data_IF_047657338194
#
_entry.id   IF_047657338194
#
_cell.length_a   1.000
_cell.length_b   1.000
_cell.length_c   1.000
_cell.angle_alpha   90.00
_cell.angle_beta   90.00
_cell.angle_gamma   90.00
#
_symmetry.space_group_name_H-M   'P 1'
#
loop_
_entity.id
_entity.type
_entity.pdbx_description
1 polymer ?
#
# COMPACT_ATOMS: atom_id res chain seq x y z
N UNK A 1 -8.46 -9.40 22.81
CA UNK A 1 -7.00 -9.19 22.56
C UNK A 1 -7.08 -9.34 20.90
N UNK A 2 -7.08 -9.37 20.23
CA UNK A 2 -6.90 -9.44 18.99
C UNK A 2 -7.33 -8.36 18.21
N UNK A 3 -8.89 -8.34 18.58
CA UNK A 3 -10.02 -7.39 17.92
C UNK A 3 -9.10 -5.34 18.25
N UNK A 4 -8.80 -5.93 19.53
CA UNK A 4 -8.60 -4.84 20.15
C UNK A 4 -6.86 -3.82 19.30
N UNK A 5 -6.10 -4.85 19.03
CA UNK A 5 -5.08 -5.03 17.89
C UNK A 5 -5.61 -4.00 16.54
N UNK A 6 -6.27 -5.24 16.10
CA UNK A 6 -6.16 -4.24 14.61
C UNK A 6 -7.25 -3.29 15.06
N UNK A 7 -8.05 -2.84 15.07
CA UNK A 7 -8.81 -1.62 15.80
C UNK A 7 -7.36 -0.13 16.03
N UNK A 8 -6.90 -0.53 17.00
CA UNK A 8 -5.30 0.33 16.99
C UNK A 8 -5.04 0.24 15.80
N UNK A 9 -4.84 -0.56 14.89
CA UNK A 9 -4.16 -0.42 13.83
C UNK A 9 -4.44 0.40 12.43
N UNK A 10 -6.17 0.06 12.55
CA UNK A 10 -6.79 0.29 11.45
C UNK A 10 -7.22 2.64 11.82
N UNK A 11 -7.49 2.74 13.68
CA UNK A 11 -7.85 3.36 14.05
C UNK A 11 -6.63 4.25 13.80
N UNK A 12 -5.37 4.55 14.13
CA UNK A 12 -4.49 5.04 13.55
C UNK A 12 -4.10 5.39 12.42
N UNK A 13 -4.07 4.80 11.23
CA UNK A 13 -3.85 4.42 9.35
C UNK A 13 -5.27 5.45 9.06
N UNK A 14 -6.50 4.74 9.54
CA UNK A 14 -7.31 5.31 8.74
C UNK A 14 -8.05 5.81 9.14
N UNK A 15 -8.37 6.15 10.53
CA UNK A 15 -9.70 6.77 11.23
C UNK A 15 -10.44 7.33 10.45
N UNK A 16 -11.31 8.37 10.41
CA UNK A 16 -12.16 8.79 10.30
C UNK A 16 -12.44 9.14 8.35
N UNK A 17 -11.08 9.06 7.43
CA UNK A 17 -10.65 9.22 6.55
C UNK A 17 -11.97 8.95 4.95
N UNK A 18 -13.14 8.38 5.56
CA UNK A 18 -14.21 8.07 4.68
C UNK A 18 -15.26 8.62 5.05
N UNK A 19 -15.13 10.01 6.17
CA UNK A 19 -16.66 10.60 6.82
C UNK A 19 -15.90 11.62 5.86
N UNK A 20 -15.22 12.87 5.82
CA UNK A 20 -15.44 13.90 5.18
C UNK A 20 -13.62 14.29 4.11
N UNK A 21 -13.50 15.20 3.05
CA UNK A 21 -12.35 15.53 2.85
C UNK A 21 -11.44 15.95 3.63
N UNK A 22 -11.81 16.73 4.55
CA UNK A 22 -10.90 17.45 5.63
C UNK A 22 -10.02 16.18 6.32
N UNK A 23 -10.65 15.11 6.96
CA UNK A 23 -10.16 13.83 7.73
C UNK A 23 -9.49 12.84 6.54
N UNK A 24 -9.63 13.07 5.36
CA UNK A 24 -9.40 12.48 4.50
C UNK A 24 -8.01 12.59 4.28
N UNK A 25 -7.91 14.29 4.13
CA UNK A 25 -6.69 15.31 3.68
C UNK A 25 -5.81 15.09 4.70
N UNK A 26 -6.07 15.21 5.84
CA UNK A 26 -5.32 14.83 7.21
C UNK A 26 -4.86 13.25 7.42
N UNK A 27 -5.14 12.36 6.77
CA UNK A 27 -4.44 11.41 6.64
C UNK A 27 -4.01 10.90 5.41
N UNK A 28 -3.96 11.53 4.52
CA UNK A 28 -3.68 11.39 3.03
C UNK A 28 -2.23 12.39 3.60
N UNK A 29 -1.87 12.97 4.71
CA UNK A 29 -0.39 13.77 4.61
C UNK A 29 0.45 12.72 5.84
N UNK A 30 -0.51 11.81 6.44
CA UNK A 30 0.14 10.76 7.12
C UNK A 30 0.48 9.85 6.37
N UNK A 31 0.12 9.13 5.33
CA UNK A 31 0.30 7.92 4.58
C UNK A 31 1.41 8.39 3.51
N UNK A 32 1.32 9.51 2.75
CA UNK A 32 2.36 10.03 1.73
C UNK A 32 3.07 10.85 2.16
N UNK A 33 3.06 11.35 3.16
CA UNK A 33 4.01 12.80 3.65
C UNK A 33 5.49 11.72 4.32
N UNK A 34 6.82 12.23 3.62
CA UNK A 34 7.67 11.50 4.87
C UNK A 34 7.36 12.35 5.62
N UNK A 35 7.49 11.69 7.19
CA UNK A 35 8.18 12.56 8.31
C UNK A 35 8.60 11.53 9.24
N UNK A 36 9.93 11.91 10.01
CA UNK A 36 10.16 11.22 10.54
C UNK A 36 9.54 10.82 12.08
N UNK A 37 8.84 11.23 12.62
CA UNK A 37 7.69 11.32 14.22
C UNK A 37 6.96 10.65 13.69
N UNK A 38 6.33 10.70 12.29
CA UNK A 38 5.49 9.20 11.86
C UNK A 38 6.39 8.04 11.76
N UNK A 39 7.00 8.03 11.15
CA UNK A 39 8.08 6.72 10.97
C UNK A 39 8.29 6.21 12.24
N UNK A 40 8.80 7.28 13.51
CA UNK A 40 8.80 6.55 14.70
C UNK A 40 7.88 6.57 15.56
N UNK A 41 6.65 6.91 15.63
CA UNK A 41 5.66 6.59 16.22
C UNK A 41 5.38 5.42 15.75
N UNK A 42 5.20 5.16 14.33
CA UNK A 42 4.53 3.81 13.77
C UNK A 42 6.01 2.63 14.62
N UNK A 43 6.84 2.79 14.28
CA UNK A 43 7.95 1.68 14.86
C UNK A 43 7.59 1.65 16.41
N UNK A 44 8.15 2.44 16.91
CA UNK A 44 7.51 2.17 19.03
C UNK A 44 6.09 1.54 19.10
N UNK A 45 4.86 1.78 18.23
CA UNK A 45 4.21 1.31 18.60
C UNK A 45 3.13 -0.56 17.72
N UNK A 46 4.08 -0.48 16.84
CA UNK A 46 3.75 -1.29 15.93
C UNK A 46 4.57 -2.25 15.01
N UNK A 47 6.24 -1.65 15.15
CA UNK A 47 7.22 -3.11 15.01
C UNK A 47 7.17 -4.39 15.34
N UNK A 48 7.14 -4.45 16.37
CA UNK A 48 6.87 -6.22 17.16
C UNK A 48 5.55 -6.73 16.83
N UNK A 49 4.17 -6.15 15.90
CA UNK A 49 2.80 -5.96 15.56
C UNK A 49 3.43 -7.10 13.68
N UNK A 50 4.46 -6.24 13.20
CA UNK A 50 5.42 -7.13 12.00
C UNK A 50 5.44 -8.11 11.92
N UNK A 51 6.24 -8.49 13.42
CA UNK A 51 7.36 -9.14 13.55
C UNK A 51 6.24 -10.39 14.16
N UNK A 52 5.37 -10.38 14.56
CA UNK A 52 4.61 -11.60 15.54
C UNK A 52 3.75 -11.92 14.22
N UNK A 53 3.05 -10.77 13.11
CA UNK A 53 2.36 -11.33 12.14
C UNK A 53 3.50 -12.04 10.79
N UNK A 54 4.65 -12.21 10.75
CA UNK A 54 5.21 -12.32 9.97
C UNK A 54 5.41 -14.05 10.26
N UNK A 55 5.74 -14.28 11.46
CA UNK A 55 5.44 -15.24 12.27
C UNK A 55 4.14 -16.15 12.33
N UNK A 56 3.23 -15.76 11.61
CA UNK A 56 2.11 -16.63 11.45
C UNK A 56 0.90 -16.51 13.05
N UNK A 57 1.69 -15.42 13.82
CA UNK A 57 0.93 -15.59 15.25
C UNK A 57 -0.42 -14.63 15.12
N UNK A 58 -0.21 -13.97 13.74
CA UNK A 58 -1.87 -13.31 13.75
C UNK A 58 -2.39 -13.89 12.71
N UNK A 59 -2.31 -15.55 12.12
CA UNK A 59 -3.37 -15.95 11.15
C UNK A 59 -4.76 -16.03 10.69
N UNK A 60 -5.64 -16.06 12.41
CA UNK A 60 -6.41 -15.73 12.81
C UNK A 60 -7.46 -14.64 12.30
N UNK A 61 -6.20 -13.71 12.38
CA UNK A 61 -7.03 -12.55 11.54
C UNK A 61 -7.35 -12.71 9.99
N UNK A 62 -6.90 -13.00 9.23
CA UNK A 62 -7.44 -13.40 8.17
C UNK A 62 -9.03 -14.02 7.77
N UNK A 63 -9.66 -14.24 8.66
CA UNK A 63 -10.66 -15.08 9.06
C UNK A 63 -11.65 -13.67 8.89
N UNK A 64 -11.47 -12.26 9.31
CA UNK A 64 -12.38 -11.09 9.25
C UNK A 64 -12.05 -10.27 8.08
N UNK A 65 -12.51 -9.61 7.91
CA UNK A 65 -12.52 -8.07 6.70
C UNK A 65 -11.47 -7.31 7.30
N UNK A 66 -11.70 -7.10 8.71
CA UNK A 66 -10.73 -5.88 9.56
C UNK A 66 -9.10 -6.56 9.91
N UNK A 67 -9.41 -7.44 10.10
CA UNK A 67 -8.22 -8.19 9.88
C UNK A 67 -7.45 -8.47 9.11
N UNK A 68 -7.51 -8.96 7.84
CA UNK A 68 -6.99 -8.97 6.18
C UNK A 68 -7.03 -7.19 6.14
N UNK A 69 -7.27 -6.78 6.23
CA UNK A 69 -7.08 -4.49 6.35
C UNK A 69 -5.89 -4.79 7.02
N UNK A 70 -6.14 -4.96 8.59
CA UNK A 70 -4.68 -4.42 9.21
C UNK A 70 -3.73 -5.24 9.26
N UNK A 71 -3.55 -6.54 8.50
CA UNK A 71 -2.15 -7.39 8.00
C UNK A 71 -2.05 -6.74 6.75
N UNK A 72 -2.67 -6.30 5.67
CA UNK A 72 -2.33 -5.60 4.42
C UNK A 72 -1.28 -3.94 4.67
N UNK A 73 -1.97 -3.18 6.14
CA UNK A 73 -1.61 -2.26 6.69
C UNK A 73 0.13 -2.40 7.18
N UNK A 74 -0.20 -3.48 8.31
CA UNK A 74 1.36 -3.73 8.28
C UNK A 74 1.96 -4.59 7.63
N UNK A 75 1.71 -4.72 6.95
CA UNK A 75 2.85 -5.60 5.69
C UNK A 75 3.56 -4.49 4.32
N UNK A 76 2.48 -3.72 3.85
CA UNK A 76 2.60 -3.02 2.96
C UNK A 76 2.74 -1.56 2.73
N UNK A 77 1.96 -0.83 4.39
CA UNK A 77 2.44 0.78 4.50
C UNK A 77 3.44 0.59 5.81
N UNK A 78 3.14 0.20 6.83
CA UNK A 78 4.50 0.46 7.85
C UNK A 78 5.81 0.04 7.45
N UNK A 79 5.73 -1.07 6.98
CA UNK A 79 7.24 -1.38 6.34
C UNK A 79 7.90 -0.34 5.65
N UNK A 80 7.21 0.12 5.31
CA UNK A 80 7.37 1.61 4.01
C UNK A 80 8.11 2.35 4.66
N UNK A 81 7.16 3.03 6.23
CA UNK A 81 7.59 4.07 7.22
C UNK A 81 8.86 3.40 8.30
N UNK A 82 8.72 2.58 8.80
CA UNK A 82 9.39 2.04 9.99
C UNK A 82 11.22 1.40 8.89
N UNK A 83 11.35 0.67 7.86
CA UNK A 83 12.24 0.28 7.34
C UNK A 83 12.69 1.08 6.20
N UNK A 84 12.34 2.72 5.93
CA UNK A 84 12.25 3.42 4.74
C UNK A 84 14.58 2.92 4.46
N UNK A 85 14.33 3.10 3.16
CA UNK A 85 15.61 3.18 2.42
C UNK A 85 16.38 1.62 2.90
N UNK A 86 15.31 0.35 2.87
CA UNK A 86 16.35 -0.56 3.57
C UNK A 86 15.60 -1.53 2.78
N UNK A 87 16.29 -2.77 2.49
CA UNK A 87 15.45 -3.91 1.57
C UNK A 87 14.39 -4.53 2.52
N UNK A 88 14.10 -4.25 3.83
CA UNK A 88 12.96 -4.59 4.74
C UNK A 88 11.97 -3.78 4.28
N UNK A 89 11.73 -2.05 4.10
CA UNK A 89 10.66 -1.72 3.14
C UNK A 89 10.00 -2.79 2.77
N UNK A 90 10.46 -3.69 1.53
CA UNK A 90 9.70 -4.61 0.60
C UNK A 90 9.51 -6.06 0.99
N UNK A 91 10.21 -6.53 1.81
CA UNK A 91 10.57 -7.42 2.18
C UNK A 91 8.99 -8.70 2.94
N UNK A 92 8.23 -7.73 3.06
CA UNK A 92 6.41 -8.03 3.23
C UNK A 92 5.77 -8.33 2.46
N UNK A 93 5.92 -7.27 0.67
CA UNK A 93 5.10 -7.35 -0.50
C UNK A 93 4.28 -8.61 -0.73
N UNK A 94 5.00 -9.46 -0.60
CA UNK A 94 4.35 -10.81 -1.14
C UNK A 94 3.67 -11.20 -0.48
N UNK A 95 3.48 -10.59 0.90
CA UNK A 95 2.51 -11.25 1.91
C UNK A 95 1.22 -10.30 1.75
N UNK A 96 1.58 -9.16 1.73
CA UNK A 96 0.22 -8.29 1.68
C UNK A 96 -0.43 -8.62 0.38
N UNK A 97 0.17 -8.65 -0.82
CA UNK A 97 -0.29 -9.07 -2.52
C UNK A 97 -1.19 -10.27 -2.02
N UNK A 98 -0.51 -11.56 -1.52
CA UNK A 98 -1.47 -12.86 -1.33
C UNK A 98 -2.70 -12.51 -0.58
N UNK A 99 -2.98 -11.70 0.20
CA UNK A 99 -3.83 -11.24 1.28
C UNK A 99 -5.24 -10.41 0.17
N UNK A 100 -4.21 -9.26 -0.53
CA UNK A 100 -5.00 -8.95 -1.49
C UNK A 100 -5.84 -9.32 -2.69
N UNK A 101 -5.03 -10.49 -3.15
CA UNK A 101 -5.26 -11.31 -4.44
C UNK A 101 -6.34 -12.18 -3.61
N UNK A 102 -6.60 -12.65 -2.28
CA UNK A 102 -7.69 -13.67 -2.28
C UNK A 102 -8.84 -12.75 -1.89
N UNK A 103 -8.71 -11.68 -1.37
CA UNK A 103 -10.13 -10.60 -0.87
C UNK A 103 -10.52 -10.14 -2.45
N UNK A 104 -9.90 -9.84 -3.71
CA UNK A 104 -10.30 -9.73 -4.90
C UNK A 104 -10.62 -10.72 -5.76
N UNK A 105 -10.19 -11.92 -5.49
CA UNK A 105 -10.36 -13.16 -6.42
C UNK A 105 -12.16 -13.45 -5.51
N UNK A 106 -12.19 -13.12 -4.19
CA UNK A 106 -13.19 -13.78 -3.43
C UNK A 106 -14.60 -12.33 -3.79
N UNK A 107 -14.05 -11.27 -4.85
CA UNK A 107 -15.03 -10.17 -4.85
C UNK A 107 -15.45 -9.58 -3.16
N UNK A 108 -14.97 -10.00 -2.53
CA UNK A 108 -15.03 -9.42 -0.82
C UNK A 108 -14.63 -8.04 -0.86
N UNK A 109 -13.74 -7.23 -1.54
CA UNK A 109 -13.24 -6.27 -1.43
C UNK A 109 -14.26 -5.00 -1.91
N UNK A 110 -15.25 -5.38 -2.82
CA UNK A 110 -16.69 -4.43 -2.19
C UNK A 110 -17.31 -4.22 -0.70
N UNK A 111 -17.67 -4.94 0.14
CA UNK A 111 -17.65 -5.24 1.31
C UNK A 111 -17.02 -3.65 1.90
N UNK A 112 -15.62 -3.38 1.67
CA UNK A 112 -14.74 -2.13 1.95
C UNK A 112 -15.43 -0.96 1.53
N UNK A 113 -15.24 0.16 2.33
CA UNK A 113 -15.30 1.60 1.96
C UNK A 113 -14.43 1.67 0.78
N UNK A 114 -14.57 2.99 -0.46
CA UNK A 114 -13.66 3.26 -1.00
C UNK A 114 -12.35 3.60 -0.62
N UNK A 115 -12.33 4.36 0.12
CA UNK A 115 -10.71 4.69 0.98
C UNK A 115 -10.02 3.05 1.70
N UNK A 116 -10.69 2.29 1.91
CA UNK A 116 -10.03 0.99 2.60
C UNK A 116 -9.73 0.42 1.11
N UNK A 117 -10.38 0.29 0.07
CA UNK A 117 -10.39 -0.39 -0.93
C UNK A 117 -8.49 -0.23 -1.25
N UNK A 118 -8.10 1.16 -1.69
CA UNK A 118 -7.47 2.11 -1.81
C UNK A 118 -6.06 1.11 -1.60
N UNK A 119 -5.95 1.01 -0.28
CA UNK A 119 -5.31 -0.01 0.57
C UNK A 119 -4.70 -1.31 0.38
N UNK A 120 -6.51 -1.95 0.09
CA UNK A 120 -6.07 -3.66 -0.83
C UNK A 120 -5.53 -3.60 -2.06
N UNK A 121 -6.01 -2.33 -2.38
CA UNK A 121 -5.28 -2.45 -3.85
C UNK A 121 -3.74 -2.12 -4.34
N UNK A 122 -3.45 -1.28 -3.02
CA UNK A 122 -1.98 -1.10 -3.32
C UNK A 122 -0.76 -1.99 -3.09
N UNK A 123 -0.50 -3.11 -3.29
CA UNK A 123 0.02 -4.69 -3.01
C UNK A 123 0.01 -4.65 -4.69
N UNK A 124 -0.84 -4.70 -5.04
CA UNK A 124 -0.54 -4.81 -6.72
C UNK A 124 0.07 -3.69 -7.44
N UNK A 125 -0.34 -2.29 -7.01
CA UNK A 125 0.75 -1.38 -7.60
C UNK A 125 1.95 -1.50 -7.51
N UNK A 126 2.38 -1.86 -5.86
CA UNK A 126 3.39 -2.04 -5.35
C UNK A 126 4.18 -3.44 -6.11
N UNK A 127 3.71 -4.41 -6.59
CA UNK A 127 4.00 -5.29 -7.40
C UNK A 127 5.04 -4.89 -8.40
N UNK A 128 6.25 -5.82 -8.76
CA UNK A 128 7.30 -6.00 -9.73
C UNK A 128 6.67 -7.26 -10.70
N UNK A 129 5.43 -7.06 -10.78
CA UNK A 129 5.14 -8.18 -11.98
C UNK A 129 4.23 -7.87 -12.65
N UNK A 130 4.27 -7.35 -14.09
CA UNK A 130 2.98 -6.82 -15.34
C UNK A 130 1.69 -7.32 -14.82
N UNK A 131 1.27 -8.56 -14.65
CA UNK A 131 -0.05 -9.05 -14.53
C UNK A 131 -0.78 -8.13 -13.04
N UNK A 132 -0.13 -8.42 -12.17
CA UNK A 132 -0.33 -7.68 -11.10
C UNK A 132 -0.78 -5.84 -11.29
N UNK A 133 0.30 -5.50 -12.32
CA UNK A 133 0.19 -4.19 -12.63
C UNK A 133 -1.11 -3.65 -13.65
N UNK A 134 -1.07 -4.61 -14.05
CA UNK A 134 -2.49 -4.82 -15.31
C UNK A 134 -3.66 -5.32 -14.30
N UNK A 135 -3.70 -5.55 -13.50
CA UNK A 135 -4.88 -5.68 -12.05
C UNK A 135 -4.90 -4.56 -11.37
N UNK A 136 -4.16 -4.13 -10.59
CA UNK A 136 -3.84 -2.73 -10.03
C UNK A 136 -4.88 -1.60 -11.11
N UNK A 137 -4.36 -1.54 -12.29
CA UNK A 137 -5.08 -0.78 -12.99
C UNK A 137 -6.49 -1.15 -13.75
N UNK A 138 -7.04 -2.18 -13.55
CA UNK A 138 -8.36 -2.37 -13.67
C UNK A 138 -9.08 -2.10 -12.14
N UNK A 139 -8.41 -2.73 -11.48
CA UNK A 139 -9.22 -2.09 -9.70
C UNK A 139 -9.15 -0.21 -9.19
N UNK A 140 -8.50 -0.06 -9.34
CA UNK A 140 -8.37 1.77 -9.33
C UNK A 140 -9.18 2.07 -10.28
N UNK A 141 -9.47 1.54 -11.75
CA UNK A 141 -9.95 2.30 -12.56
C UNK A 141 -11.68 2.34 -12.33
N UNK A 142 -12.13 0.99 -11.64
CA UNK A 142 -13.01 0.80 -11.45
C UNK A 142 -13.53 1.39 -10.28
N UNK A 143 -12.49 1.75 -8.62
CA UNK A 143 -13.05 2.14 -8.33
C UNK A 143 -13.00 3.96 -8.38
N UNK A 144 -12.64 4.42 -9.37
CA UNK A 144 -12.54 6.01 -9.89
C UNK A 144 -13.79 6.19 -10.73
N UNK A 145 -14.33 5.25 -10.97
CA UNK A 145 -15.76 4.98 -11.68
C UNK A 145 -17.04 4.94 -10.62
N UNK A 146 -16.80 4.09 -9.55
CA UNK A 146 -17.41 4.26 -8.61
C UNK A 146 -17.42 5.66 -7.28
N UNK A 147 -16.29 6.20 -7.76
CA UNK A 147 -16.47 7.54 -6.98
C UNK A 147 -17.31 8.59 -7.17
N UNK A 148 -17.70 9.10 -5.51
CA UNK A 148 -18.67 10.01 -5.53
C UNK A 148 -18.42 11.01 -4.95
N UNK A 149 -18.89 12.27 -5.45
CA UNK A 149 -18.65 12.99 -4.17
C UNK A 149 -18.87 12.71 -2.81
N UNK A 150 -17.79 13.47 -1.89
CA UNK A 150 -16.96 14.72 -2.28
C UNK A 150 -15.16 13.66 -2.35
N UNK A 151 -14.82 12.22 -2.85
CA UNK A 151 -13.78 11.70 -2.84
C UNK A 151 -13.43 11.42 -4.36
N UNK A 152 -13.72 12.25 -5.40
CA UNK A 152 -13.45 11.89 -6.91
C UNK A 152 -12.22 12.19 -6.66
N UNK A 153 -11.69 13.41 -6.85
CA UNK A 153 -10.04 13.75 -6.60
C UNK A 153 -9.26 13.15 -6.02
N UNK A 154 -9.33 12.66 -5.08
CA UNK A 154 -8.88 11.84 -4.65
C UNK A 154 -8.35 10.81 -5.03
N UNK A 155 -9.64 10.00 -5.61
CA UNK A 155 -9.61 8.62 -6.11
C UNK A 155 -9.20 8.73 -7.71
N UNK A 156 -9.33 9.55 -8.25
CA UNK A 156 -8.54 10.04 -9.68
C UNK A 156 -6.98 9.87 -9.21
N UNK A 157 -6.60 10.59 -8.15
CA UNK A 157 -4.96 10.86 -7.86
C UNK A 157 -4.46 9.32 -7.82
N UNK A 158 -5.10 8.17 -7.18
CA UNK A 158 -4.56 7.08 -6.87
C UNK A 158 -4.77 6.20 -8.14
N UNK A 159 -5.62 6.36 -8.86
CA UNK A 159 -5.42 5.98 -10.38
C UNK A 159 -4.58 6.56 -10.98
N UNK A 160 -3.88 7.85 -11.15
CA UNK A 160 -2.82 8.40 -11.79
C UNK A 160 -1.56 7.91 -10.89
N UNK A 161 -1.25 7.31 -10.04
CA UNK A 161 -0.39 6.44 -9.56
C UNK A 161 -0.12 5.06 -9.59
N UNK A 162 -1.33 4.54 -10.02
CA UNK A 162 -1.51 3.13 -10.54
C UNK A 162 -0.86 3.17 -11.87
N UNK A 163 -1.52 4.06 -12.61
CA UNK A 163 -0.69 3.97 -14.21
C UNK A 163 0.54 4.58 -14.15
N UNK A 164 1.21 5.53 -13.40
CA UNK A 164 2.58 5.64 -13.36
C UNK A 164 3.62 4.35 -12.63
N UNK A 165 3.01 3.91 -12.27
CA UNK A 165 3.62 2.42 -11.64
C UNK A 165 3.72 1.38 -12.84
N UNK A 166 2.37 1.02 -13.52
CA UNK A 166 2.04 0.19 -14.58
C UNK A 166 3.07 0.95 -15.50
N UNK A 167 3.41 1.76 -16.05
CA UNK A 167 3.96 2.32 -17.16
C UNK A 167 5.80 2.04 -16.57
N UNK A 168 6.48 2.40 -15.49
CA UNK A 168 7.58 1.75 -15.14
C UNK A 168 7.99 -0.04 -15.39
N UNK A 169 6.85 -0.48 -14.50
CA UNK A 169 6.71 -2.15 -14.89
C UNK A 169 6.80 -2.56 -16.12
N UNK A 170 6.33 -1.81 -16.80
CA UNK A 170 6.21 -2.26 -18.51
C UNK A 170 7.22 -2.04 -19.32
N UNK A 171 7.76 -0.89 -18.84
CA UNK A 171 9.27 -0.36 -19.53
C UNK A 171 10.63 -0.99 -19.08
N UNK A 172 10.77 -1.27 -17.48
CA UNK A 172 11.65 -2.23 -17.00
C UNK A 172 11.57 -3.61 -16.04
N UNK A 173 10.23 -3.81 -16.28
CA UNK A 173 9.77 -5.30 -15.74
C UNK A 173 9.85 -4.96 -14.13
N UNK A 174 10.56 -4.01 -13.44
CA UNK A 174 11.05 -3.61 -12.29
C UNK A 174 11.07 -2.20 -11.77
N UNK A 175 11.17 -1.98 -10.68
CA UNK A 175 11.05 -0.10 -10.06
C UNK A 175 13.18 -0.22 -9.89
N UNK A 176 13.25 1.02 -10.89
CA UNK A 176 14.41 0.71 -11.17
C UNK A 176 15.26 1.89 -9.57
N UNK A 177 14.13 2.50 -9.25
CA UNK A 177 14.40 3.53 -7.50
C UNK A 177 14.85 2.43 -6.80
N UNK A 178 13.93 0.94 -6.93
CA UNK A 178 14.79 0.23 -6.10
C UNK A 178 15.80 -0.40 -5.89
N UNK A 179 16.84 -0.55 -6.93
CA UNK A 179 17.60 -1.24 -7.51
C UNK A 179 18.91 -0.64 -6.36
N UNK A 180 19.14 0.39 -5.82
CA UNK A 180 19.84 0.59 -5.24
C UNK A 180 19.78 -0.24 -3.12
N UNK A 181 18.63 -0.41 -3.20
CA UNK A 181 18.09 -1.09 -2.06
C UNK A 181 18.09 -2.04 -1.98
N UNK A 182 17.90 -2.76 -3.20
CA UNK A 182 17.77 -4.22 -3.93
C UNK A 182 18.98 -4.96 -4.01
N UNK A 183 20.07 -4.09 -3.76
CA UNK A 183 21.58 -4.62 -4.21
C UNK A 183 21.62 -5.17 -5.78
N UNK A 184 20.88 -4.32 -6.37
CA UNK A 184 20.70 -4.58 -7.77
C UNK A 184 21.75 -3.76 -9.16
N UNK A 185 22.29 -4.16 -9.45
CA UNK A 185 22.98 -3.28 -10.80
C UNK A 185 21.68 -2.57 -11.94
N UNK A 186 21.82 -1.08 -12.12
CA UNK A 186 21.06 -0.48 -12.85
C UNK A 186 21.44 -0.77 -14.07
N UNK A 187 20.32 -0.51 -15.24
CA UNK A 187 21.05 -0.72 -16.56
C UNK A 187 20.93 0.91 -16.99
N UNK A 188 21.95 1.09 -18.22
CA UNK A 188 22.43 2.47 -18.01
C UNK A 188 20.59 3.45 -18.75
N UNK A 189 19.62 2.28 -19.02
CA UNK A 189 18.46 3.16 -19.47
C UNK A 189 17.76 3.58 -18.51
N UNK A 190 18.00 2.54 -16.99
CA UNK A 190 17.51 3.12 -15.88
C UNK A 190 17.84 4.11 -15.17
N UNK A 191 19.21 3.76 -15.19
CA UNK A 191 20.04 5.51 -14.86
C UNK A 191 19.74 6.85 -15.34
N UNK A 192 19.45 6.67 -16.26
CA UNK A 192 18.67 7.81 -17.56
C UNK A 192 17.48 8.54 -16.88
N UNK A 193 16.88 7.27 -16.70
CA UNK A 193 15.39 7.45 -15.81
C UNK A 193 15.15 8.01 -15.07
N UNK A 194 16.35 7.17 -13.78
CA UNK A 194 16.23 7.89 -12.89
C UNK A 194 16.38 9.55 -12.14
N UNK A 195 17.29 9.88 -13.28
CA UNK A 195 17.30 11.55 -13.44
C UNK A 195 16.16 12.09 -14.16
N UNK A 196 15.16 11.61 -14.34
CA UNK A 196 13.88 12.38 -14.79
C UNK A 196 12.66 12.92 -13.53
N UNK A 197 12.19 13.71 -13.99
CA UNK A 197 10.69 13.47 -12.65
C UNK A 197 10.04 12.62 -13.23
N UNK A 198 9.37 11.95 -11.64
CA UNK A 198 8.30 11.11 -11.81
C UNK A 198 9.01 9.82 -11.87
N UNK A 199 10.20 9.50 -11.79
CA UNK A 199 11.22 8.12 -12.04
C UNK A 199 11.32 7.48 -10.10
N UNK A 200 10.48 7.64 -9.35
CA UNK A 200 9.98 7.16 -7.83
C UNK A 200 8.81 7.69 -7.30
N UNK A 201 8.58 7.60 -6.08
CA UNK A 201 7.21 7.35 -5.59
C UNK A 201 7.79 7.89 -4.09
#
# INVERSE_FOLDING_TARGET
MSLEQINKILDYWLANSDQSVEELTKQNKLWFVKNPDTDLFIKNNFEADIIKAKKGLYDSWKSSPQGNLALIILFDQFTRNIYRNTENSFATDPLALQISQNIVSSKKDEDYSLIQRVFIYLPFEHSEDIKMQETSLTLFTKLKEQASHPFQNYLNGTLNYAISHYDIIKRFGRFPHRNIILERESTTEEIDFLNQPGSSF
#
